data_IF_429809740973
#
_entry.id   IF_429809740973
#
_cell.length_a   1.000
_cell.length_b   1.000
_cell.length_c   1.000
_cell.angle_alpha   90.00
_cell.angle_beta   90.00
_cell.angle_gamma   90.00
#
_symmetry.space_group_name_H-M   'P 1'
#
loop_
_entity.id
_entity.type
_entity.pdbx_description
1 polymer ?
#
# COMPACT_ATOMS: atom_id res chain seq x y z
N UNK A 1 -8.11 18.32 9.49
CA UNK A 1 -7.38 17.87 8.45
C UNK A 1 -5.67 18.66 9.47
N UNK A 2 -5.44 19.76 8.15
CA UNK A 2 -4.55 20.32 8.97
C UNK A 2 -3.91 20.72 9.91
N UNK A 3 -4.89 21.70 10.67
CA UNK A 3 -4.43 21.74 12.37
C UNK A 3 -4.24 20.04 13.06
N UNK A 4 -4.70 19.44 13.04
CA UNK A 4 -4.59 18.05 13.24
C UNK A 4 -3.48 17.03 12.68
N UNK A 5 -3.11 17.05 11.83
CA UNK A 5 -1.32 17.04 11.36
C UNK A 5 -0.44 18.14 11.72
N UNK A 6 -0.59 19.08 11.64
CA UNK A 6 0.05 19.86 12.35
C UNK A 6 0.88 20.11 13.85
N UNK A 7 -0.69 19.09 14.88
CA UNK A 7 -0.64 19.41 16.09
C UNK A 7 0.23 17.59 16.62
N UNK A 8 -0.37 16.87 15.61
CA UNK A 8 0.87 15.81 15.25
C UNK A 8 1.97 15.50 14.84
N UNK A 9 2.76 16.37 13.93
CA UNK A 9 4.05 16.55 13.87
C UNK A 9 4.30 17.55 14.92
N UNK A 10 4.18 18.19 15.52
CA UNK A 10 4.45 18.99 17.17
C UNK A 10 4.60 18.04 18.54
N UNK A 11 4.23 16.77 17.84
CA UNK A 11 3.65 15.89 19.17
C UNK A 11 4.98 14.71 19.00
N UNK A 12 4.86 14.42 17.48
CA UNK A 12 5.74 13.07 17.08
C UNK A 12 6.74 13.41 15.94
N UNK A 13 7.61 14.40 16.21
CA UNK A 13 8.94 14.85 16.01
C UNK A 13 10.03 13.75 15.46
N UNK A 14 9.63 12.64 15.92
CA UNK A 14 10.54 11.45 15.29
C UNK A 14 9.97 10.38 15.07
N UNK A 15 8.94 10.60 14.95
CA UNK A 15 8.13 9.08 14.30
C UNK A 15 7.31 9.35 13.13
N UNK A 16 7.57 8.26 12.22
CA UNK A 16 6.64 8.52 10.71
C UNK A 16 5.12 8.06 10.95
N UNK A 17 4.38 8.72 11.31
CA UNK A 17 2.68 8.29 11.51
C UNK A 17 1.67 9.18 10.49
N UNK A 18 1.55 8.56 9.58
CA UNK A 18 1.00 8.75 8.37
C UNK A 18 -0.40 8.34 8.47
N UNK A 19 -1.01 7.40 9.63
CA UNK A 19 -2.09 7.17 9.81
C UNK A 19 -2.75 8.41 11.14
N UNK A 20 -1.59 9.02 11.85
CA UNK A 20 -2.50 9.67 13.25
C UNK A 20 -2.98 10.43 12.69
N UNK A 21 -2.92 11.17 11.17
CA UNK A 21 -3.56 12.40 10.58
C UNK A 21 -4.96 12.62 10.45
N UNK A 22 -5.48 11.05 10.08
CA UNK A 22 -7.19 11.03 9.15
C UNK A 22 -7.94 11.24 10.67
N UNK A 23 -7.82 10.11 11.52
CA UNK A 23 -8.39 9.99 12.46
C UNK A 23 -8.68 11.08 13.55
N UNK A 24 -7.73 12.39 13.67
CA UNK A 24 -7.91 13.80 14.02
C UNK A 24 -8.73 14.44 13.26
N UNK A 25 -8.77 14.03 11.92
CA UNK A 25 -9.37 14.98 11.10
C UNK A 25 -11.19 14.71 10.94
N UNK A 26 -11.23 13.31 11.49
CA UNK A 26 -12.60 13.05 12.10
C UNK A 26 -13.15 13.12 13.08
N UNK A 27 -12.30 13.36 14.29
CA UNK A 27 -12.48 14.35 15.49
C UNK A 27 -13.13 15.61 15.53
N UNK A 28 -11.89 16.31 14.24
CA UNK A 28 -12.47 17.77 13.92
C UNK A 28 -14.07 17.74 13.22
N UNK A 29 -14.58 17.03 12.86
CA UNK A 29 -15.65 16.85 11.74
C UNK A 29 -16.60 16.55 12.77
N UNK A 30 -16.19 15.79 13.98
CA UNK A 30 -17.39 15.40 15.25
C UNK A 30 -17.75 16.70 15.87
N UNK A 31 -16.05 17.58 16.38
CA UNK A 31 -16.44 18.67 16.78
C UNK A 31 -17.16 19.69 16.45
N UNK A 32 -16.92 20.08 15.00
CA UNK A 32 -17.95 20.91 14.15
C UNK A 32 -19.30 20.58 14.16
N UNK A 33 -19.59 19.37 13.77
CA UNK A 33 -21.32 18.73 14.30
C UNK A 33 -21.73 18.59 16.00
N UNK A 34 -20.81 18.87 17.19
CA UNK A 34 -21.18 18.67 18.51
C UNK A 34 -21.55 20.09 18.28
N UNK A 35 -20.90 21.61 17.75
CA UNK A 35 -21.00 22.66 17.73
C UNK A 35 -22.22 23.04 17.01
N UNK A 36 -22.08 22.76 16.29
CA UNK A 36 -23.38 22.98 15.30
C UNK A 36 -25.06 22.33 16.24
N UNK A 37 -25.11 21.44 16.75
CA UNK A 37 -25.61 20.74 17.20
C UNK A 37 -25.91 21.31 19.28
N UNK A 38 -25.48 21.74 19.28
CA UNK A 38 -25.15 22.74 20.68
C UNK A 38 -26.47 23.61 20.20
N UNK A 39 -25.89 24.72 18.60
CA UNK A 39 -26.53 25.81 18.42
C UNK A 39 -28.23 25.73 18.38
N UNK A 40 -29.08 26.99 17.64
CA UNK A 40 -30.19 27.54 17.30
C UNK A 40 -30.39 26.50 15.78
N UNK A 41 -29.04 26.23 15.19
CA UNK A 41 -29.44 25.59 13.70
C UNK A 41 -30.47 24.49 13.26
N UNK A 42 -30.39 22.92 14.32
CA UNK A 42 -31.44 22.12 14.22
C UNK A 42 -32.33 21.76 14.79
N UNK A 43 -33.43 21.69 14.44
CA UNK A 43 -34.86 21.86 15.40
C UNK A 43 -34.41 20.95 16.97
N UNK A 44 -34.97 21.48 17.78
CA UNK A 44 -35.00 20.78 19.45
C UNK A 44 -35.32 18.95 19.12
N UNK A 45 -36.27 19.25 18.82
CA UNK A 45 -36.74 17.56 18.82
C UNK A 45 -35.46 16.67 17.74
N UNK A 46 -34.65 16.89 17.28
CA UNK A 46 -33.75 16.02 16.59
C UNK A 46 -32.47 15.95 17.20
N UNK A 47 -31.69 17.31 17.98
CA UNK A 47 -30.59 17.22 18.54
C UNK A 47 -30.58 16.99 19.63
N UNK A 48 -31.20 16.55 20.77
CA UNK A 48 -30.65 15.47 21.49
C UNK A 48 -29.84 14.09 21.46
N UNK A 49 -30.73 13.43 20.75
CA UNK A 49 -30.32 11.95 19.90
C UNK A 49 -29.52 12.00 19.63
N UNK A 50 -28.56 12.75 18.43
CA UNK A 50 -27.97 13.24 17.43
C UNK A 50 -26.63 13.62 18.36
N UNK A 51 -26.76 14.54 19.22
CA UNK A 51 -25.52 14.77 20.40
C UNK A 51 -25.20 13.58 21.19
N UNK A 52 -26.27 12.85 21.65
CA UNK A 52 -25.65 11.34 22.29
C UNK A 52 -24.87 10.73 21.39
N UNK A 53 -25.77 10.29 20.23
CA UNK A 53 -24.70 9.56 19.34
C UNK A 53 -23.29 9.95 19.00
N UNK A 54 -23.43 11.20 19.32
CA UNK A 54 -21.58 12.03 19.09
C UNK A 54 -21.12 12.11 19.95
N UNK A 55 -21.53 12.49 21.13
CA UNK A 55 -20.50 12.12 22.38
C UNK A 55 -20.50 11.01 22.98
N UNK A 56 -21.04 9.96 22.59
CA UNK A 56 -21.54 8.34 22.42
C UNK A 56 -19.61 7.94 21.52
N UNK A 57 -19.47 8.27 20.46
CA UNK A 57 -18.84 8.45 19.59
C UNK A 57 -17.62 8.44 20.25
N UNK A 58 -17.69 9.75 20.48
CA UNK A 58 -16.17 10.73 20.87
C UNK A 58 -15.53 9.89 22.51
N UNK A 59 -16.63 9.88 23.54
CA UNK A 59 -16.53 8.97 24.49
C UNK A 59 -15.59 7.87 24.32
N UNK A 60 -16.68 7.00 23.63
CA UNK A 60 -15.70 5.57 23.27
C UNK A 60 -14.50 5.53 22.46
N UNK A 61 -14.23 6.24 21.51
CA UNK A 61 -12.59 6.45 20.97
C UNK A 61 -11.77 7.16 21.49
N UNK A 62 -11.79 7.94 22.88
CA UNK A 62 -11.06 8.45 23.60
C UNK A 62 -11.05 7.38 24.76
N UNK A 63 -11.87 6.86 25.19
CA UNK A 63 -11.66 5.69 26.62
C UNK A 63 -10.74 4.67 25.65
N UNK A 64 -11.22 4.43 24.36
CA UNK A 64 -10.50 3.16 23.74
C UNK A 64 -9.34 3.97 23.36
N UNK A 65 -9.08 4.78 22.79
CA UNK A 65 -7.86 5.20 22.11
C UNK A 65 -6.49 5.18 23.63
N UNK A 66 -6.75 4.49 24.25
CA UNK A 66 -5.12 3.89 25.09
C UNK A 66 -4.03 3.12 24.63
N UNK A 67 -4.88 2.34 23.53
CA UNK A 67 -4.34 1.16 23.03
C UNK A 67 -2.91 2.13 22.36
N UNK A 68 -1.24 1.52 22.52
CA UNK A 68 -0.11 1.48 21.63
C UNK A 68 -0.63 2.02 20.63
N UNK A 69 0.14 2.98 19.77
CA UNK A 69 -0.29 3.18 18.25
C UNK A 69 -1.48 4.49 18.26
N UNK A 70 -2.40 4.92 19.06
CA UNK A 70 -3.51 6.41 19.41
C UNK A 70 -2.61 7.33 19.69
N UNK A 71 -2.66 8.18 18.88
CA UNK A 71 -2.75 9.69 18.42
C UNK A 71 -4.00 10.38 19.69
N UNK A 72 -3.61 10.15 20.62
CA UNK A 72 -4.49 11.12 21.57
C UNK A 72 -4.43 12.63 21.49
N UNK A 73 -3.51 12.96 20.98
CA UNK A 73 -3.62 14.56 21.00
C UNK A 73 -3.84 14.72 19.99
N UNK A 74 -3.89 14.32 19.02
CA UNK A 74 -4.77 14.10 17.82
C UNK A 74 -5.81 14.00 17.30
N UNK A 75 -6.27 13.89 18.00
CA UNK A 75 -7.74 13.20 18.45
C UNK A 75 -8.52 14.70 19.39
N UNK A 76 -7.65 14.69 20.72
CA UNK A 76 -7.92 15.75 21.13
C UNK A 76 -8.40 17.76 20.86
N UNK A 77 -6.72 17.16 19.78
CA UNK A 77 -6.26 18.61 19.19
C UNK A 77 -7.50 18.54 17.64
N UNK A 78 -7.51 17.20 17.45
CA UNK A 78 -8.89 17.38 16.21
C UNK A 78 -10.14 18.29 16.78
N UNK A 79 -10.43 17.69 17.65
CA UNK A 79 -12.14 18.22 18.39
C UNK A 79 -12.38 19.04 18.43
N UNK A 80 -11.13 20.03 19.38
CA UNK A 80 -11.18 21.38 20.11
C UNK A 80 -10.63 22.34 19.21
N UNK A 81 -9.99 22.10 18.10
CA UNK A 81 -10.21 22.87 16.65
C UNK A 81 -11.54 22.71 15.64
N UNK A 82 -12.39 21.71 15.53
CA UNK A 82 -13.71 21.39 15.28
C UNK A 82 -14.44 22.18 15.71
N UNK A 83 -14.43 21.97 17.08
CA UNK A 83 -15.78 23.14 17.95
C UNK A 83 -15.35 24.69 17.90
N UNK A 84 -14.27 25.03 17.98
CA UNK A 84 -13.70 26.42 17.33
C UNK A 84 -14.04 26.58 15.87
N UNK A 85 -14.12 26.17 15.42
CA UNK A 85 -14.24 26.59 13.67
C UNK A 85 -16.25 26.11 13.83
N UNK A 86 -16.82 25.02 14.23
CA UNK A 86 -18.13 25.34 13.93
C UNK A 86 -18.71 26.40 14.88
N UNK A 87 -18.24 26.83 15.77
CA UNK A 87 -19.10 28.05 16.74
C UNK A 87 -18.23 29.09 15.63
N UNK A 88 -17.08 29.34 15.37
CA UNK A 88 -16.89 30.30 14.35
C UNK A 88 -17.92 30.25 13.15
N UNK A 89 -18.26 29.30 12.75
CA UNK A 89 -19.07 29.40 11.18
C UNK A 89 -21.23 29.73 12.07
N UNK A 90 -21.24 29.47 12.76
CA UNK A 90 -22.42 29.46 13.21
C UNK A 90 -22.89 30.84 12.82
N UNK A 91 -22.50 32.02 13.53
CA UNK A 91 -23.11 33.63 12.21
C UNK A 91 -23.05 33.97 11.09
N UNK A 92 -22.01 33.02 10.14
CA UNK A 92 -21.93 32.86 8.88
C UNK A 92 -22.86 31.82 8.11
N UNK A 93 -23.35 30.98 8.61
CA UNK A 93 -24.51 29.96 8.13
C UNK A 93 -25.75 30.47 8.54
N UNK A 94 -25.91 31.40 9.24
CA UNK A 94 -27.38 32.43 9.49
C UNK A 94 -27.45 33.04 8.39
N UNK A 95 -26.73 33.67 7.31
CA UNK A 95 -26.73 34.32 6.43
C UNK A 95 -26.76 33.71 4.56
N UNK A 96 -27.74 33.96 4.36
CA UNK A 96 -28.32 33.69 3.00
C UNK A 96 -27.08 33.67 1.67
N UNK A 97 -26.44 34.52 1.77
CA UNK A 97 -24.83 34.94 0.97
C UNK A 97 -24.08 34.42 1.35
N UNK A 98 -23.79 33.73 2.51
CA UNK A 98 -22.35 32.81 2.77
C UNK A 98 -22.72 31.44 2.42
N UNK A 99 -24.09 31.12 2.80
CA UNK A 99 -24.98 29.75 2.90
C UNK A 99 -24.32 29.02 1.32
N UNK A 100 -24.37 30.02 0.45
CA UNK A 100 -24.72 29.51 -1.35
C UNK A 100 -23.24 29.45 -1.57
N UNK A 101 -22.30 30.88 -0.90
CA UNK A 101 -20.76 30.60 -1.25
C UNK A 101 -20.35 29.20 -1.03
N UNK A 102 -20.48 29.11 0.72
CA UNK A 102 -19.97 28.22 1.12
C UNK A 102 -19.98 26.73 0.75
N UNK A 103 -21.63 26.74 0.52
CA UNK A 103 -21.97 25.45 -0.29
C UNK A 103 -21.47 24.85 -1.81
N UNK A 104 -20.62 25.94 -2.40
CA UNK A 104 -20.06 26.17 -3.92
C UNK A 104 -18.29 25.62 -3.81
N UNK A 105 -18.10 26.12 -2.65
CA UNK A 105 -16.38 25.97 -2.56
C UNK A 105 -16.56 24.24 -1.90
N UNK A 106 -17.24 24.08 -0.76
CA UNK A 106 -17.30 22.73 -0.40
C UNK A 106 -17.81 22.16 -1.94
N UNK A 107 -18.02 22.01 -2.69
CA UNK A 107 -18.87 21.53 -3.77
C UNK A 107 -17.88 21.09 -4.60
N UNK A 108 -16.66 22.56 -5.01
CA UNK A 108 -15.53 22.46 -5.65
C UNK A 108 -14.78 21.37 -5.14
N UNK A 109 -14.20 21.73 -3.72
CA UNK A 109 -12.92 21.14 -3.18
C UNK A 109 -13.51 19.95 -3.19
N UNK A 110 -14.85 18.95 -2.83
CA UNK A 110 -15.01 17.80 -3.08
C UNK A 110 -14.75 16.84 -4.56
N UNK A 111 -15.71 17.85 -5.20
CA UNK A 111 -15.02 17.16 -6.67
C UNK A 111 -13.66 17.19 -7.42
N UNK A 112 -12.89 18.20 -6.34
CA UNK A 112 -11.25 18.17 -7.07
C UNK A 112 -10.41 17.01 -6.34
N UNK A 113 -11.03 16.81 -5.09
CA UNK A 113 -10.58 15.52 -3.88
C UNK A 113 -11.07 14.10 -4.76
N UNK A 114 -12.11 14.68 -5.13
CA UNK A 114 -12.61 12.86 -6.07
C UNK A 114 -12.23 12.41 -7.04
N UNK A 115 -11.70 13.43 -8.41
CA UNK A 115 -11.21 13.50 -9.48
C UNK A 115 -9.59 13.33 -8.79
N UNK A 116 -8.86 13.96 -8.01
CA UNK A 116 -7.37 13.09 -7.52
C UNK A 116 -7.34 11.92 -6.90
N UNK A 117 -8.00 11.82 -6.54
CA UNK A 117 -8.25 10.48 -6.13
C UNK A 117 -8.27 9.33 -6.99
N UNK A 118 -9.18 9.53 -7.99
CA UNK A 118 -9.31 8.64 -9.20
C UNK A 118 -8.41 8.48 -9.91
N UNK A 119 -7.26 9.76 -10.11
CA UNK A 119 -6.62 9.56 -10.89
C UNK A 119 -5.39 9.02 -10.36
N UNK A 120 -5.19 9.32 -8.92
CA UNK A 120 -4.18 8.50 -8.22
C UNK A 120 -4.33 7.02 -8.02
N UNK A 121 -5.34 6.54 -7.57
CA UNK A 121 -5.96 5.36 -8.27
C UNK A 121 -5.85 4.29 -9.30
N UNK A 122 -6.28 5.39 -10.21
CA UNK A 122 -5.60 4.65 -12.03
C UNK A 122 -4.39 4.85 -12.52
N UNK A 123 -3.62 5.58 -12.08
CA UNK A 123 -2.24 5.46 -12.03
C UNK A 123 -1.82 4.28 -11.25
N UNK A 124 -1.67 4.03 -10.08
CA UNK A 124 -1.59 2.82 -9.33
C UNK A 124 -1.90 2.28 -9.67
N UNK A 125 -3.29 1.99 -10.09
CA UNK A 125 -4.01 0.52 -10.81
C UNK A 125 -2.83 -0.24 -12.13
N UNK A 126 -2.32 0.83 -12.88
CA UNK A 126 -2.09 0.61 -14.41
C UNK A 126 -0.57 0.43 -14.09
N UNK A 127 0.18 0.78 -12.88
CA UNK A 127 1.52 0.60 -12.73
C UNK A 127 1.85 -0.95 -12.49
N UNK A 128 0.87 -1.62 -11.82
CA UNK A 128 1.28 -3.49 -11.81
C UNK A 128 0.79 -4.04 -12.96
N UNK A 129 -0.19 -3.56 -13.63
CA UNK A 129 -0.83 -4.02 -15.05
C UNK A 129 0.13 -3.75 -15.98
N UNK A 130 1.57 -2.51 -16.27
CA UNK A 130 2.40 -2.31 -17.07
C UNK A 130 3.52 -3.40 -16.72
N UNK A 131 3.46 -3.77 -15.68
CA UNK A 131 4.81 -4.99 -14.65
C UNK A 131 4.69 -5.94 -14.93
N UNK A 132 3.39 -6.25 -15.17
CA UNK A 132 3.00 -7.65 -15.85
C UNK A 132 3.54 -7.20 -17.19
N UNK A 133 4.85 -7.38 -17.32
CA UNK A 133 5.73 -7.24 -18.97
C UNK A 133 5.88 -8.21 -19.31
N UNK A 134 6.32 -7.98 -20.71
CA UNK A 134 6.53 -9.22 -21.81
C UNK A 134 7.42 -9.85 -20.83
N UNK A 135 8.61 -9.52 -20.08
CA UNK A 135 9.42 -9.70 -18.82
C UNK A 135 9.08 -11.03 -18.76
N UNK A 136 8.09 -11.37 -18.07
CA UNK A 136 7.48 -12.38 -17.11
C UNK A 136 6.93 -13.13 -18.49
N UNK A 137 6.59 -12.88 -19.24
CA UNK A 137 6.43 -14.05 -20.30
C UNK A 137 7.43 -14.81 -21.04
N UNK A 138 8.35 -14.00 -21.11
CA UNK A 138 9.62 -14.23 -21.34
C UNK A 138 10.47 -14.85 -20.31
N UNK A 139 10.42 -14.75 -19.11
CA UNK A 139 10.92 -15.48 -18.16
C UNK A 139 10.09 -17.09 -18.29
N UNK A 140 8.99 -17.13 -18.06
CA UNK A 140 8.10 -18.56 -17.99
C UNK A 140 8.76 -19.39 -19.33
N UNK A 141 8.94 -18.60 -20.14
CA UNK A 141 9.58 -18.96 -21.46
C UNK A 141 11.32 -19.81 -21.22
N UNK A 142 11.69 -19.26 -20.62
CA UNK A 142 13.36 -19.33 -20.46
C UNK A 142 13.22 -20.73 -19.46
N UNK A 143 12.43 -20.53 -18.64
CA UNK A 143 12.06 -21.17 -17.24
C UNK A 143 11.96 -22.86 -18.03
N UNK A 144 10.71 -22.72 -18.47
CA UNK A 144 10.54 -23.71 -19.47
C UNK A 144 11.47 -24.75 -20.21
N UNK A 145 12.56 -23.87 -21.11
CA UNK A 145 13.30 -24.11 -22.23
C UNK A 145 14.19 -24.36 -20.89
N UNK A 146 14.86 -24.22 -19.77
CA UNK A 146 15.94 -24.27 -18.89
C UNK A 146 15.39 -25.96 -18.32
N UNK A 147 14.26 -26.29 -17.86
CA UNK A 147 14.05 -27.50 -17.67
C UNK A 147 13.55 -28.70 -18.44
N UNK A 148 12.99 -28.27 -19.71
CA UNK A 148 13.28 -29.17 -21.29
C UNK A 148 14.86 -29.34 -21.13
N UNK A 149 16.28 -29.11 -21.79
CA UNK A 149 17.42 -29.04 -21.39
C UNK A 149 17.82 -29.84 -20.03
N UNK A 150 17.45 -29.34 -19.21
CA UNK A 150 17.72 -30.04 -17.67
C UNK A 150 17.92 -31.66 -18.01
N UNK A 151 16.44 -31.73 -18.29
CA UNK A 151 15.93 -33.48 -18.64
C UNK A 151 16.71 -34.01 -19.62
N UNK A 152 16.77 -33.00 -20.77
CA UNK A 152 18.06 -34.00 -21.45
C UNK A 152 18.71 -34.07 -21.18
N UNK A 153 19.99 -33.02 -20.69
CA UNK A 153 21.00 -33.62 -20.23
C UNK A 153 21.13 -34.98 -19.16
N UNK A 154 19.92 -34.77 -17.74
CA UNK A 154 20.12 -35.35 -17.17
C UNK A 154 19.90 -36.80 -17.49
N UNK A 155 19.01 -37.53 -18.65
CA UNK A 155 18.82 -38.34 -19.29
C UNK A 155 19.83 -38.74 -20.04
N UNK A 156 20.12 -38.20 -20.65
CA UNK A 156 21.63 -38.37 -21.78
C UNK A 156 22.98 -38.86 -20.31
N UNK A 157 23.04 -38.20 -19.16
CA UNK A 157 23.74 -38.72 -18.01
C UNK A 157 23.32 -40.18 -17.81
N UNK A 158 22.46 -39.81 -17.38
CA UNK A 158 21.63 -41.15 -16.82
C UNK A 158 21.99 -42.13 -18.03
N UNK A 159 21.77 -42.80 -19.30
CA UNK A 159 22.25 -43.51 -20.20
C UNK A 159 23.34 -43.80 -20.45
N UNK A 160 24.20 -42.92 -20.09
CA UNK A 160 25.64 -43.16 -20.63
C UNK A 160 26.03 -42.74 -21.87
N UNK A 161 25.40 -42.24 -22.45
CA UNK A 161 24.73 -42.06 -24.03
C UNK A 161 26.28 -41.12 -24.32
N UNK A 162 26.74 -40.39 -23.33
CA UNK A 162 27.51 -38.58 -23.99
C UNK A 162 28.72 -38.56 -23.03
N UNK A 163 29.33 -38.00 -23.88
CA UNK A 163 30.54 -37.42 -23.79
C UNK A 163 30.93 -36.60 -22.22
N UNK A 164 31.78 -36.16 -21.44
CA UNK A 164 32.00 -35.32 -20.86
C UNK A 164 32.09 -33.83 -21.06
N UNK A 165 32.35 -33.99 -22.84
CA UNK A 165 32.31 -32.75 -23.13
C UNK A 165 30.99 -31.93 -23.04
N UNK A 166 30.21 -32.68 -23.97
CA UNK A 166 28.69 -32.25 -24.20
C UNK A 166 28.07 -32.06 -22.97
N UNK A 167 28.09 -32.68 -22.13
CA UNK A 167 27.82 -32.75 -20.85
C UNK A 167 27.85 -31.25 -20.42
N UNK A 168 29.33 -30.95 -20.24
CA UNK A 168 29.83 -29.71 -20.03
C UNK A 168 29.50 -28.39 -20.85
N UNK A 169 29.14 -28.93 -22.01
CA UNK A 169 28.27 -27.86 -22.84
C UNK A 169 26.98 -27.16 -22.82
N UNK A 170 26.03 -28.41 -22.17
CA UNK A 170 24.86 -28.56 -21.73
C UNK A 170 24.40 -27.80 -20.54
N UNK A 171 25.41 -27.96 -19.20
CA UNK A 171 25.31 -27.07 -18.40
C UNK A 171 25.63 -25.65 -18.59
N UNK A 172 26.36 -25.05 -19.95
CA UNK A 172 27.30 -23.83 -19.91
C UNK A 172 25.47 -23.40 -20.42
N UNK A 173 24.53 -23.83 -21.18
CA UNK A 173 23.70 -23.63 -21.53
C UNK A 173 22.46 -23.28 -21.08
N UNK A 174 22.55 -24.09 -19.96
CA UNK A 174 21.35 -24.12 -18.52
C UNK A 174 22.13 -22.38 -17.87
N UNK A 175 23.34 -22.56 -17.47
CA UNK A 175 23.69 -21.38 -17.28
C UNK A 175 23.45 -19.21 -17.73
N UNK A 176 23.91 -20.38 -19.33
CA UNK A 176 23.38 -18.50 -20.24
C UNK A 176 22.08 -18.83 -19.93
N UNK A 177 21.10 -19.02 -19.65
CA UNK A 177 19.58 -18.85 -19.65
C UNK A 177 19.58 -18.52 -18.00
N UNK A 178 20.13 -18.87 -17.38
CA UNK A 178 20.07 -18.22 -16.11
C UNK A 178 20.53 -17.10 -16.04
N UNK A 179 21.60 -16.75 -16.79
CA UNK A 179 21.90 -15.06 -17.11
C UNK A 179 20.98 -14.36 -17.65
N UNK A 180 20.46 -14.87 -18.90
CA UNK A 180 19.72 -13.95 -19.29
C UNK A 180 17.85 -13.55 -18.68
N UNK A 181 17.66 -14.76 -17.56
CA UNK A 181 16.57 -14.47 -17.02
C UNK A 181 16.71 -13.16 -15.89
N UNK A 182 18.44 -13.27 -15.54
CA UNK A 182 18.89 -11.69 -14.30
C UNK A 182 18.61 -10.28 -15.14
N UNK A 183 18.48 -10.15 -16.36
CA UNK A 183 18.45 -9.17 -16.90
C UNK A 183 17.17 -8.44 -17.04
N UNK A 184 15.99 -9.80 -16.42
CA UNK A 184 14.77 -9.03 -16.65
C UNK A 184 14.17 -8.73 -15.39
N UNK A 185 13.18 -7.41 -15.83
CA UNK A 185 12.76 -6.48 -15.10
C UNK A 185 11.60 -7.63 -14.34
N UNK A 186 11.78 -8.18 -13.06
CA UNK A 186 10.05 -9.23 -12.39
C UNK A 186 9.76 -8.34 -11.42
N UNK A 187 8.48 -8.74 -11.18
CA UNK A 187 7.79 -8.14 -10.39
C UNK A 187 8.46 -9.05 -8.78
N UNK A 188 8.16 -8.76 -7.36
CA UNK A 188 8.44 -9.28 -6.38
C UNK A 188 8.49 -10.56 -5.95
N UNK A 189 7.44 -11.47 -6.98
CA UNK A 189 6.59 -12.75 -6.75
C UNK A 189 7.66 -13.47 -7.40
N UNK A 190 8.07 -13.22 -8.91
CA UNK A 190 8.53 -13.90 -9.83
C UNK A 190 10.51 -13.45 -9.85
N UNK A 191 10.65 -12.41 -9.11
CA UNK A 191 12.30 -12.48 -8.75
C UNK A 191 12.59 -13.34 -7.77
N UNK A 192 11.65 -13.63 -7.00
CA UNK A 192 11.82 -14.64 -5.58
C UNK A 192 11.89 -15.96 -6.09
N UNK A 193 11.01 -16.47 -7.17
CA UNK A 193 11.31 -17.68 -8.02
C UNK A 193 12.76 -17.60 -8.89
N UNK A 194 12.58 -16.52 -9.76
CA UNK A 194 13.88 -16.80 -10.11
C UNK A 194 15.53 -16.90 -9.18
N UNK A 195 15.43 -16.78 -7.74
CA UNK A 195 16.98 -16.69 -7.28
C UNK A 195 16.48 -17.54 -6.44
N UNK A 196 15.37 -18.26 -6.34
CA UNK A 196 15.22 -19.93 -5.71
C UNK A 196 15.60 -21.21 -7.03
N UNK A 197 15.12 -20.99 -8.13
CA UNK A 197 15.63 -21.61 -9.51
C UNK A 197 17.42 -21.20 -9.48
N UNK A 198 18.10 -20.14 -8.97
CA UNK A 198 19.56 -20.06 -9.17
C UNK A 198 19.87 -21.25 -8.52
N UNK A 199 19.44 -20.90 -7.39
CA UNK A 199 20.31 -21.79 -6.31
C UNK A 199 20.09 -22.99 -6.50
N UNK A 200 18.79 -23.83 -7.49
CA UNK A 200 18.56 -25.20 -7.39
C UNK A 200 19.51 -25.63 -8.75
N UNK A 201 19.33 -24.52 -9.16
CA UNK A 201 20.65 -24.65 -11.04
C UNK A 201 21.85 -24.99 -10.11
N UNK A 202 23.03 -23.88 -8.74
CA UNK A 202 24.00 -23.88 -8.63
C UNK A 202 23.98 -25.53 -7.87
N UNK A 203 22.96 -26.23 -7.14
CA UNK A 203 23.27 -27.33 -5.99
C UNK A 203 23.02 -28.65 -7.35
N UNK A 204 22.23 -28.24 -8.55
CA UNK A 204 22.63 -29.31 -9.78
C UNK A 204 23.96 -29.41 -10.46
N UNK A 205 24.65 -28.28 -10.94
CA UNK A 205 25.70 -28.47 -11.54
C UNK A 205 26.93 -28.77 -10.30
N UNK A 206 26.74 -28.45 -9.27
CA UNK A 206 27.61 -29.04 -8.40
C UNK A 206 27.42 -30.83 -7.91
N UNK A 207 26.13 -30.99 -8.15
CA UNK A 207 26.42 -32.46 -7.98
C UNK A 207 27.06 -33.49 -8.79
N UNK A 208 26.56 -33.09 -10.06
CA UNK A 208 27.33 -33.37 -11.48
C UNK A 208 28.66 -33.09 -11.51
N UNK A 209 29.68 -32.21 -11.03
CA UNK A 209 30.69 -31.97 -11.12
C UNK A 209 31.59 -32.80 -10.13
N UNK A 210 30.93 -33.18 -8.56
CA UNK A 210 31.59 -34.18 -7.61
C UNK A 210 31.44 -35.34 -8.01
N UNK A 211 30.85 -35.69 -9.03
CA UNK A 211 30.32 -37.34 -9.72
C UNK A 211 31.01 -37.25 -10.82
N UNK A 212 31.35 -36.48 -11.68
CA UNK A 212 32.08 -36.61 -12.67
C UNK A 212 33.80 -37.18 -12.04
N UNK A 213 34.19 -36.21 -11.20
CA UNK A 213 35.97 -36.19 -11.00
C UNK A 213 35.78 -37.48 -10.40
N UNK A 214 35.20 -38.64 -9.85
CA UNK A 214 34.94 -39.50 -8.99
C UNK A 214 35.17 -40.99 -10.15
N UNK A 215 34.94 -40.50 -11.21
CA UNK A 215 35.04 -41.29 -12.10
C UNK A 215 36.13 -40.77 -13.82
N UNK A 216 37.17 -40.70 -13.59
CA UNK A 216 37.95 -39.95 -13.99
C UNK A 216 39.51 -40.31 -13.58
#
# INVERSE_FOLDING_TARGET
GTCASLASLWWYRHEDIVSAGASGAIFGLYGVYIAILTTRLIPLGQRGPLLRVALTFVGYNIIFGFEPGVDNAAHLGGLFSGLVLGYSLYPILKSSVWSKIMGKVMGMTSLAVLVGSGTLLFANLQAPLNLASDDAFIFYDLVDELFEKESELRTSVRRKDTENMAILLGWKEIESLMSEMQELTLNREDAVYRDELELWVQRVIQHYQRNTKDRS
#
